data_IF_592623099150
#
_entry.id   IF_592623099150
#
_cell.length_a   1.000
_cell.length_b   1.000
_cell.length_c   1.000
_cell.angle_alpha   90.00
_cell.angle_beta   90.00
_cell.angle_gamma   90.00
#
_symmetry.space_group_name_H-M   'P 1'
#
loop_
_entity.id
_entity.type
_entity.pdbx_description
1 polymer ?
#
# COMPACT_ATOMS: atom_id res chain seq x y z
N UNK A 1 -13.02 -29.19 4.56
CA UNK A 1 -13.53 -27.79 3.80
C UNK A 1 -13.33 -28.17 1.42
N UNK A 2 -11.96 -28.00 1.72
CA UNK A 2 -12.07 -28.13 0.20
C UNK A 2 -12.19 -29.23 -0.72
N UNK A 3 -12.81 -30.53 -0.22
CA UNK A 3 -13.35 -32.10 -0.67
C UNK A 3 -14.65 -31.26 -0.70
N UNK A 4 -15.22 -31.01 0.10
CA UNK A 4 -17.02 -30.35 -0.51
C UNK A 4 -17.08 -29.59 -2.31
N UNK A 5 -16.07 -29.30 -2.89
CA UNK A 5 -15.92 -28.83 -3.88
C UNK A 5 -15.47 -30.02 -4.90
N UNK A 6 -15.30 -31.34 -4.44
CA UNK A 6 -15.22 -32.55 -5.24
C UNK A 6 -16.95 -32.68 -6.13
N UNK A 7 -16.46 -32.55 -7.39
CA UNK A 7 -17.98 -32.62 -8.10
C UNK A 7 -18.36 -33.78 -8.38
N UNK A 8 -17.77 -35.03 -7.74
CA UNK A 8 -17.64 -36.79 -7.71
C UNK A 8 -18.73 -36.35 -6.60
N UNK A 9 -18.57 -35.92 -5.65
CA UNK A 9 -19.41 -36.35 -4.37
C UNK A 9 -20.48 -36.22 -4.54
N UNK A 10 -22.40 -36.74 -4.31
CA UNK A 10 -23.43 -36.04 -3.97
C UNK A 10 -23.86 -35.19 -3.14
N UNK A 11 -23.31 -34.53 -2.63
CA UNK A 11 -22.74 -33.55 -1.43
C UNK A 11 -22.32 -32.37 -1.89
N UNK A 12 -21.67 -32.43 -3.18
CA UNK A 12 -20.35 -31.08 -3.18
C UNK A 12 -21.46 -30.04 -3.49
N UNK A 13 -19.99 -29.11 -3.11
CA UNK A 13 -20.67 -27.56 -3.40
C UNK A 13 -20.38 -26.67 -4.97
N UNK A 14 -21.36 -26.52 -5.57
CA UNK A 14 -21.08 -26.11 -7.30
C UNK A 14 -20.53 -24.58 -6.65
N UNK A 15 -19.07 -24.68 -7.53
CA UNK A 15 -18.44 -23.60 -7.96
C UNK A 15 -17.83 -23.08 -9.28
N UNK A 16 -19.23 -22.71 -9.74
CA UNK A 16 -18.57 -22.44 -11.46
C UNK A 16 -18.19 -21.00 -11.52
N UNK A 17 -17.77 -20.81 -12.78
CA UNK A 17 -17.36 -19.54 -13.27
C UNK A 17 -16.20 -19.61 -14.81
N UNK A 18 -16.84 -18.82 -15.35
CA UNK A 18 -16.31 -18.78 -17.12
C UNK A 18 -14.81 -18.85 -17.23
N UNK A 19 -14.05 -17.68 -16.47
CA UNK A 19 -12.89 -17.75 -16.32
C UNK A 19 -11.68 -17.95 -15.65
N UNK A 20 -12.71 -19.28 -14.65
CA UNK A 20 -11.86 -19.41 -13.40
C UNK A 20 -10.42 -20.27 -13.58
N UNK A 21 -10.34 -20.82 -14.80
CA UNK A 21 -9.32 -21.85 -15.22
C UNK A 21 -8.69 -21.46 -16.78
N UNK A 22 -9.01 -19.42 -16.78
CA UNK A 22 -8.38 -19.27 -17.92
C UNK A 22 -7.35 -19.58 -18.29
N UNK A 23 -6.51 -19.73 -19.48
CA UNK A 23 -4.93 -19.99 -19.69
C UNK A 23 -4.00 -19.34 -19.45
N UNK A 24 -4.68 -17.93 -20.11
CA UNK A 24 -3.50 -16.85 -20.20
C UNK A 24 -3.79 -16.37 -18.20
N UNK A 25 -4.45 -16.79 -16.97
CA UNK A 25 -4.26 -16.35 -15.49
C UNK A 25 -3.47 -17.81 -15.11
N UNK A 26 -3.53 -18.84 -15.74
CA UNK A 26 -3.06 -20.53 -15.03
C UNK A 26 -1.57 -20.08 -15.42
N UNK A 27 -1.11 -19.72 -16.77
CA UNK A 27 0.19 -19.84 -17.43
C UNK A 27 1.56 -18.60 -16.62
N UNK A 28 0.23 -17.65 -16.71
CA UNK A 28 0.99 -15.70 -15.97
C UNK A 28 1.50 -16.31 -14.43
N UNK A 29 0.52 -17.18 -13.93
CA UNK A 29 0.36 -17.52 -12.35
C UNK A 29 1.18 -18.42 -12.31
N UNK A 30 1.82 -19.53 -12.92
CA UNK A 30 3.36 -20.50 -13.14
C UNK A 30 3.98 -19.49 -13.17
N UNK A 31 4.59 -19.22 -14.16
CA UNK A 31 5.75 -18.28 -14.21
C UNK A 31 5.91 -17.50 -12.85
N UNK A 32 4.75 -16.50 -12.74
CA UNK A 32 4.68 -15.08 -11.91
C UNK A 32 5.39 -16.11 -10.45
N UNK A 33 4.89 -17.45 -9.92
CA UNK A 33 4.98 -17.81 -8.93
C UNK A 33 6.23 -18.61 -8.66
N UNK A 34 6.74 -19.35 -9.69
CA UNK A 34 7.54 -20.36 -10.16
C UNK A 34 8.87 -20.06 -10.38
N UNK A 35 9.39 -18.91 -11.15
CA UNK A 35 10.19 -18.26 -11.53
C UNK A 35 10.53 -16.85 -11.65
N UNK A 36 9.71 -15.81 -10.93
CA UNK A 36 9.77 -14.44 -10.66
C UNK A 36 9.53 -14.00 -8.96
N UNK A 37 8.73 -14.26 -8.96
CA UNK A 37 7.91 -13.81 -7.01
C UNK A 37 8.56 -15.58 -6.57
N UNK A 38 9.39 -15.99 -6.41
CA UNK A 38 9.86 -16.95 -5.96
C UNK A 38 10.16 -16.77 -4.57
N UNK A 39 9.64 -17.96 -3.34
CA UNK A 39 9.49 -17.74 -1.92
C UNK A 39 11.12 -16.63 -1.25
N UNK A 40 12.21 -17.03 -1.78
CA UNK A 40 13.34 -16.50 -1.70
C UNK A 40 13.30 -14.92 -2.03
N UNK A 41 12.76 -14.65 -3.32
CA UNK A 41 12.71 -13.26 -3.57
C UNK A 41 11.52 -12.26 -2.85
N UNK A 42 10.22 -13.60 -2.07
CA UNK A 42 9.33 -12.53 -1.75
C UNK A 42 9.85 -11.97 -0.61
N UNK A 43 10.62 -13.16 0.23
CA UNK A 43 10.95 -13.32 1.74
C UNK A 43 12.33 -11.98 1.86
N UNK A 44 12.94 -12.08 0.73
CA UNK A 44 14.17 -10.24 0.15
C UNK A 44 13.28 -9.28 -0.14
N UNK A 45 12.07 -9.40 -0.64
CA UNK A 45 10.61 -8.07 -1.18
C UNK A 45 10.50 -7.69 -0.02
N UNK A 46 10.04 -8.68 0.90
CA UNK A 46 9.62 -8.20 2.50
C UNK A 46 10.36 -7.26 3.37
N UNK A 47 11.82 -7.93 3.69
CA UNK A 47 12.72 -7.00 3.96
C UNK A 47 13.26 -5.67 3.91
N UNK A 48 12.99 -5.52 2.42
CA UNK A 48 13.06 -4.74 1.62
C UNK A 48 12.10 -3.51 1.77
N UNK A 49 10.71 -3.48 2.24
CA UNK A 49 9.70 -3.13 2.49
C UNK A 49 9.53 -2.88 3.28
N UNK A 50 9.97 -3.50 4.27
CA UNK A 50 9.92 -3.19 5.89
C UNK A 50 10.92 -2.09 6.30
N UNK A 51 12.62 -2.27 5.68
CA UNK A 51 13.45 -1.54 5.66
C UNK A 51 12.90 0.10 5.26
N UNK A 52 12.40 -0.05 4.03
CA UNK A 52 11.77 1.45 2.95
C UNK A 52 10.68 2.12 4.19
N UNK A 53 9.35 1.28 5.10
CA UNK A 53 8.65 2.18 5.45
C UNK A 53 9.27 2.24 7.21
N UNK A 54 10.41 1.83 7.39
CA UNK A 54 11.11 2.68 8.69
C UNK A 54 11.70 3.42 8.83
N UNK A 55 12.53 3.75 7.10
CA UNK A 55 13.01 5.00 7.01
C UNK A 55 11.97 5.87 6.68
N UNK A 56 10.97 5.42 5.78
CA UNK A 56 9.76 6.56 5.83
C UNK A 56 9.32 7.24 7.33
N UNK A 57 8.91 6.45 7.84
CA UNK A 57 7.94 6.30 9.11
C UNK A 57 9.39 7.85 10.25
N UNK A 58 10.82 7.25 10.02
CA UNK A 58 11.36 8.41 10.74
C UNK A 58 11.60 9.55 9.92
N UNK A 59 11.54 9.64 8.54
CA UNK A 59 11.42 10.89 7.94
C UNK A 59 9.92 11.48 8.47
N UNK A 60 8.90 11.11 8.56
CA UNK A 60 7.86 11.57 8.88
C UNK A 60 8.08 11.88 10.24
N UNK A 61 8.17 11.46 11.13
CA UNK A 61 8.28 12.12 12.22
C UNK A 61 8.97 12.87 12.23
N UNK A 62 10.55 13.12 11.71
CA UNK A 62 11.27 14.32 11.35
C UNK A 62 10.19 15.64 11.30
N UNK A 63 9.43 15.42 10.38
CA UNK A 63 8.62 16.68 10.14
C UNK A 63 7.82 17.27 11.54
N UNK A 64 7.50 16.53 12.45
CA UNK A 64 6.55 17.01 13.83
C UNK A 64 5.11 17.23 13.30
N UNK A 65 4.39 16.54 12.09
CA UNK A 65 3.24 16.84 11.67
C UNK A 65 2.43 15.38 12.14
N UNK A 66 0.99 15.49 12.43
CA UNK A 66 0.52 14.06 12.69
C UNK A 66 0.17 13.26 12.03
N UNK A 67 1.34 13.19 10.95
CA UNK A 67 1.66 11.74 9.81
C UNK A 67 2.15 10.69 10.16
N UNK A 68 1.50 9.57 9.68
CA UNK A 68 1.77 8.40 10.71
C UNK A 68 1.96 7.25 9.03
N UNK A 69 2.73 6.23 8.74
CA UNK A 69 2.71 5.47 8.38
C UNK A 69 2.28 4.17 8.86
N UNK A 70 1.39 3.24 8.38
CA UNK A 70 1.23 1.52 8.91
C UNK A 70 1.63 0.79 7.49
N UNK A 71 1.51 -0.70 8.09
CA UNK A 71 1.57 -1.54 6.68
C UNK A 71 2.76 -2.57 7.16
N UNK A 72 2.92 -3.24 6.45
CA UNK A 72 3.68 -4.78 6.29
C UNK A 72 4.64 -5.07 5.07
N UNK A 73 5.45 -5.25 5.47
CA UNK A 73 6.35 -5.91 3.90
C UNK A 73 6.24 -4.47 3.41
N UNK A 74 5.81 -4.61 1.67
CA UNK A 74 6.17 -4.25 0.23
C UNK A 74 4.68 -3.14 0.63
N UNK A 75 4.26 -3.76 1.47
CA UNK A 75 2.78 -2.90 1.95
C UNK A 75 2.73 -1.56 2.92
N UNK A 76 2.45 -0.09 2.57
CA UNK A 76 2.20 0.63 2.98
C UNK A 76 0.97 2.15 3.43
N UNK A 77 0.07 2.37 3.95
CA UNK A 77 -1.02 3.42 4.07
C UNK A 77 -0.09 4.64 5.26
N UNK A 78 -0.58 5.69 3.94
CA UNK A 78 -0.04 7.14 4.76
C UNK A 78 -1.33 7.40 5.81
N UNK A 79 -1.53 7.60 6.69
CA UNK A 79 -2.72 8.45 8.12
C UNK A 79 -2.67 9.81 8.48
N UNK A 80 -2.92 10.60 8.62
CA UNK A 80 -3.53 11.93 9.28
C UNK A 80 -3.87 11.63 10.38
N UNK A 81 -3.46 11.59 11.66
CA UNK A 81 -3.94 11.83 12.90
C UNK A 81 -2.91 11.94 14.24
N UNK A 82 -3.69 11.82 15.34
CA UNK A 82 -2.59 12.47 16.36
C UNK A 82 -2.15 11.22 16.78
N UNK A 83 -2.13 10.24 16.82
CA UNK A 83 -1.78 8.59 16.80
C UNK A 83 -2.30 7.67 15.62
N UNK A 84 -1.23 6.79 14.98
CA UNK A 84 -1.24 6.01 14.53
C UNK A 84 -2.19 5.03 14.51
N UNK A 85 -3.00 4.58 13.73
CA UNK A 85 -4.42 3.42 14.27
C UNK A 85 -3.64 2.18 14.11
N UNK A 86 -4.65 1.90 15.09
CA UNK A 86 -4.60 0.18 15.34
C UNK A 86 -5.78 -0.30 15.01
N UNK A 87 -6.73 0.10 14.59
CA UNK A 87 -7.64 -0.56 14.38
C UNK A 87 -8.10 0.43 13.29
N UNK A 88 -9.20 -0.15 12.35
CA UNK A 88 -10.51 0.84 11.27
C UNK A 88 -10.89 2.06 12.24
N UNK A 89 -10.80 3.60 11.96
CA UNK A 89 -11.36 4.39 12.06
C UNK A 89 -12.15 5.03 11.01
N UNK A 90 -12.97 6.28 12.29
CA UNK A 90 -13.70 6.92 10.98
C UNK A 90 -12.97 8.68 10.65
N UNK A 91 -12.94 8.72 9.35
CA UNK A 91 -11.78 10.09 9.32
C UNK A 91 -12.47 11.02 9.15
N UNK A 92 -11.95 12.27 9.93
CA UNK A 92 -12.49 13.77 10.46
C UNK A 92 -13.25 14.33 9.36
N UNK A 93 -14.10 15.34 9.67
CA UNK A 93 -14.02 16.39 8.18
C UNK A 93 -12.87 16.87 7.49
N UNK A 94 -13.06 16.79 5.98
CA UNK A 94 -12.39 17.15 5.01
C UNK A 94 -10.67 16.43 5.15
N UNK A 95 -10.87 15.28 5.64
CA UNK A 95 -9.84 14.06 5.33
C UNK A 95 -9.54 13.65 4.16
N UNK A 96 -10.79 13.48 3.28
CA UNK A 96 -10.38 13.08 1.62
C UNK A 96 -10.72 14.08 0.97
N UNK A 97 -10.32 15.48 1.23
CA UNK A 97 -10.04 16.60 0.26
C UNK A 97 -8.54 16.44 0.55
N UNK A 98 -7.97 16.01 2.12
CA UNK A 98 -6.89 16.33 2.30
C UNK A 98 -6.03 15.20 1.52
N UNK A 99 -6.49 14.19 1.38
CA UNK A 99 -5.93 12.98 0.94
C UNK A 99 -6.03 13.18 -0.80
N UNK A 100 -6.62 14.12 -1.15
CA UNK A 100 -6.84 14.69 -2.62
C UNK A 100 -5.58 15.56 -2.98
N UNK A 101 -5.73 16.63 -2.04
CA UNK A 101 -4.79 17.51 -1.48
C UNK A 101 -3.27 16.90 -1.85
N UNK A 102 -2.84 16.32 -1.47
CA UNK A 102 -1.73 15.59 -1.03
C UNK A 102 -1.16 14.50 -2.50
N UNK A 103 -2.41 13.83 -2.90
CA UNK A 103 -2.38 13.13 -3.52
C UNK A 103 -2.30 13.62 -5.33
N UNK A 104 -2.28 14.42 -5.73
CA UNK A 104 -2.70 15.41 -6.51
C UNK A 104 -1.03 16.53 -7.08
N UNK A 105 -0.83 16.69 -5.75
CA UNK A 105 0.77 17.39 -5.61
C UNK A 105 1.51 16.11 -6.28
N UNK A 106 1.76 15.11 -5.17
CA UNK A 106 2.30 14.17 -5.66
C UNK A 106 2.43 13.53 -7.29
N UNK A 107 1.35 13.21 -7.93
CA UNK A 107 0.95 13.46 -8.75
C UNK A 107 1.36 14.41 -10.14
N UNK A 108 1.64 15.89 -9.42
CA UNK A 108 2.41 16.66 -10.09
C UNK A 108 3.32 16.53 -10.33
N UNK A 109 4.84 16.26 -9.09
CA UNK A 109 5.34 15.38 -9.15
C UNK A 109 5.88 14.31 -10.13
N UNK A 110 5.21 13.69 -10.43
CA UNK A 110 5.13 12.44 -11.55
C UNK A 110 5.04 11.19 -10.42
N UNK A 111 4.69 11.35 -9.42
CA UNK A 111 4.97 10.30 -8.15
C UNK A 111 3.15 9.70 -7.90
N UNK A 112 3.01 8.39 -7.97
CA UNK A 112 1.84 7.96 -8.19
C UNK A 112 1.57 6.74 -6.84
N UNK A 113 0.82 6.72 -6.31
CA UNK A 113 0.22 5.98 -5.36
C UNK A 113 -1.25 6.17 -5.26
N UNK A 114 -1.89 5.19 -4.63
CA UNK A 114 -3.70 5.36 -4.28
C UNK A 114 -3.96 6.85 -3.62
N UNK A 115 -4.85 7.16 -3.81
CA UNK A 115 -5.56 8.63 -2.92
C UNK A 115 -5.17 8.74 -2.07
N UNK A 116 -6.04 7.53 -1.42
CA UNK A 116 -6.82 7.09 0.23
C UNK A 116 -5.22 6.68 0.86
N UNK A 117 -3.94 7.19 0.46
CA UNK A 117 -2.44 6.60 1.26
C UNK A 117 -2.10 5.50 0.78
N UNK A 118 -2.82 4.80 0.17
CA UNK A 118 -1.79 3.33 0.34
C UNK A 118 -0.84 3.14 -0.72
N UNK A 119 0.59 3.02 -0.54
CA UNK A 119 1.59 2.55 -1.42
C UNK A 119 2.15 1.24 -1.61
N UNK A 120 1.85 0.48 -2.38
CA UNK A 120 2.09 -0.92 -2.71
C UNK A 120 3.47 -0.77 -3.48
N UNK A 121 4.52 -1.44 -3.32
CA UNK A 121 5.73 -1.51 -4.00
C UNK A 121 6.11 -2.57 -4.92
N UNK A 122 6.22 -2.52 -6.04
CA UNK A 122 6.59 -3.36 -7.36
C UNK A 122 8.11 -3.98 -7.18
N UNK A 123 8.87 -5.57 -7.38
CA UNK A 123 9.61 -5.62 -7.49
C UNK A 123 10.61 -5.00 -8.69
N UNK A 124 10.30 -3.84 -9.51
CA UNK A 124 11.21 -3.06 -10.22
C UNK A 124 11.61 -1.77 -9.42
N UNK A 125 11.19 -1.42 -8.25
CA UNK A 125 11.14 -0.33 -7.76
C UNK A 125 12.42 -0.10 -6.84
N UNK A 126 13.48 0.44 -7.00
CA UNK A 126 14.40 0.94 -6.76
C UNK A 126 14.94 1.61 -5.30
N UNK A 127 15.99 1.44 -4.68
CA UNK A 127 15.86 2.39 -3.78
C UNK A 127 16.37 3.63 -3.89
N UNK A 128 16.76 4.06 -5.45
CA UNK A 128 16.72 5.69 -5.99
C UNK A 128 15.11 5.78 -6.15
N UNK A 129 14.66 4.84 -6.75
CA UNK A 129 12.96 5.17 -6.87
C UNK A 129 11.92 5.61 -5.60
N UNK A 130 12.34 4.88 -4.48
CA UNK A 130 11.83 4.98 -3.62
C UNK A 130 12.39 6.01 -2.51
N UNK A 131 13.52 6.64 -2.61
CA UNK A 131 14.13 7.58 -2.02
C UNK A 131 13.82 8.90 -2.96
N UNK A 132 13.64 8.94 -3.96
CA UNK A 132 13.06 9.86 -4.64
C UNK A 132 11.35 10.46 -4.27
N UNK A 133 10.51 9.00 -4.01
CA UNK A 133 9.31 8.91 -3.93
C UNK A 133 9.08 9.93 -2.50
N UNK A 134 9.58 9.46 -1.49
CA UNK A 134 9.73 9.71 -0.11
C UNK A 134 10.57 11.17 0.41
N UNK A 135 11.33 11.59 -0.33
CA UNK A 135 11.56 12.89 -0.21
C UNK A 135 10.80 13.67 -0.92
N UNK A 136 9.98 13.63 -2.28
CA UNK A 136 8.58 14.03 -2.63
C UNK A 136 7.78 14.09 -1.92
N UNK A 137 6.94 13.22 -1.13
CA UNK A 137 6.27 13.05 0.16
C UNK A 137 6.44 13.82 1.05
N UNK A 138 7.76 13.85 1.59
CA UNK A 138 7.78 14.71 2.72
C UNK A 138 7.92 15.89 2.81
N UNK A 139 8.92 16.78 1.36
CA UNK A 139 8.60 18.04 0.97
C UNK A 139 6.62 18.45 0.57
N UNK A 140 6.11 17.66 0.24
CA UNK A 140 4.77 17.39 0.10
C UNK A 140 3.80 18.05 0.99
N UNK A 141 4.05 16.86 2.10
CA UNK A 141 3.69 16.61 3.77
C UNK A 141 3.91 18.36 4.33
N UNK A 142 4.98 18.53 4.30
CA UNK A 142 5.55 20.06 4.56
C UNK A 142 4.48 21.31 4.26
N UNK A 143 4.61 21.35 2.60
CA UNK A 143 4.15 22.46 1.90
C UNK A 143 2.44 22.15 2.36
N UNK A 144 1.90 21.29 3.00
CA UNK A 144 0.49 20.91 3.12
C UNK A 144 0.58 20.57 4.62
N UNK A 145 1.03 21.66 5.69
CA UNK A 145 1.19 21.38 7.26
C UNK A 145 0.27 22.29 7.72
N UNK A 146 -0.38 23.43 7.39
CA UNK A 146 -1.43 24.10 7.60
C UNK A 146 -2.85 23.38 7.46
N UNK A 147 -2.93 22.55 6.19
CA UNK A 147 -3.64 21.47 5.74
C UNK A 147 -4.23 20.52 6.36
N UNK A 148 -3.39 19.90 7.11
CA UNK A 148 -2.84 18.77 8.45
C UNK A 148 -3.26 18.97 9.32
N UNK A 149 -2.94 20.30 9.50
CA UNK A 149 -3.30 20.60 11.42
C UNK A 149 -4.54 21.10 11.42
N UNK A 150 -5.20 21.45 10.31
CA UNK A 150 -6.64 22.21 10.69
C UNK A 150 -7.70 20.93 10.54
N UNK A 151 -7.18 19.85 9.46
CA UNK A 151 -7.96 18.67 9.30
C UNK A 151 -7.99 17.52 10.39
N UNK A 152 -6.75 17.45 11.04
CA UNK A 152 -6.66 16.88 12.85
C UNK A 152 -6.80 17.29 13.99
N UNK A 153 -6.57 18.79 13.88
CA UNK A 153 -7.46 19.47 15.58
C UNK A 153 -8.91 19.05 15.38
N UNK A 154 -8.71 18.93 16.92
CA UNK A 154 -10.14 18.68 17.30
C UNK A 154 -11.17 19.65 17.42
#
# INVERSE_FOLDING_TARGET
ILDRFDPSRPDAWPHAGTFNNNVFSMTAGLVGLGEIYTPEVAQTFFAQGERRREKLAESLYGLQLPVHVTGMGSMMALHFGLKAPRAPYSPPPGYSDLCELVHLKMMAKGQFYARRGMINLSLPVTDSMFEDFASDLIATLDMCSDAIVETVSP
#
